data_IF_251586629947
#
_entry.id   IF_251586629947
#
_cell.length_a   1.000
_cell.length_b   1.000
_cell.length_c   1.000
_cell.angle_alpha   90.00
_cell.angle_beta   90.00
_cell.angle_gamma   90.00
#
_symmetry.space_group_name_H-M   'P 1'
#
loop_
_entity.id
_entity.type
_entity.pdbx_description
1 polymer ?
#
# COMPACT_ATOMS: atom_id res chain seq x y z
N UNK A 1 -6.24 -18.32 26.36
CA UNK A 1 -6.91 -17.96 24.86
C UNK A 1 -5.62 -17.70 23.45
N UNK A 2 -4.82 -18.77 22.97
CA UNK A 2 -4.10 -18.14 21.68
C UNK A 2 -4.99 -17.14 21.07
N UNK A 3 -4.40 -15.96 20.32
CA UNK A 3 -5.31 -15.06 19.30
C UNK A 3 -5.94 -16.13 18.03
N UNK A 4 -5.41 -16.79 17.68
CA UNK A 4 -5.97 -18.16 17.30
C UNK A 4 -7.28 -18.56 17.51
N UNK A 5 -7.47 -19.15 18.71
CA UNK A 5 -8.74 -19.31 19.03
C UNK A 5 -9.90 -18.32 19.43
N UNK A 6 -9.32 -16.77 19.71
CA UNK A 6 -10.38 -15.74 19.73
C UNK A 6 -11.11 -15.59 18.59
N UNK A 7 -9.96 -15.60 17.29
CA UNK A 7 -10.31 -15.43 15.70
C UNK A 7 -11.61 -16.63 15.70
N UNK A 8 -11.57 -17.44 15.58
CA UNK A 8 -12.31 -18.99 15.38
C UNK A 8 -13.73 -18.72 15.52
N UNK A 9 -13.10 -18.47 17.14
CA UNK A 9 -14.77 -18.37 17.68
C UNK A 9 -15.18 -16.93 17.99
N UNK A 10 -15.00 -15.62 17.31
CA UNK A 10 -15.81 -14.56 16.44
C UNK A 10 -16.07 -15.09 15.48
N UNK A 11 -15.74 -15.62 14.51
CA UNK A 11 -16.03 -16.29 12.98
C UNK A 11 -17.53 -17.11 13.48
N UNK A 12 -17.21 -18.07 14.25
CA UNK A 12 -18.30 -19.11 14.84
C UNK A 12 -19.49 -18.29 15.25
N UNK A 13 -19.62 -17.37 16.03
CA UNK A 13 -20.46 -16.06 16.35
C UNK A 13 -21.24 -15.24 14.93
N UNK A 14 -20.46 -15.04 14.64
CA UNK A 14 -21.45 -14.29 13.07
C UNK A 14 -22.20 -15.36 12.00
N UNK A 15 -21.22 -16.87 11.71
CA UNK A 15 -22.12 -17.41 11.33
C UNK A 15 -23.24 -17.99 11.63
N UNK A 16 -24.16 -18.04 13.18
CA UNK A 16 -24.86 -18.37 13.99
C UNK A 16 -25.76 -16.79 13.63
N UNK A 17 -25.61 -15.65 13.47
CA UNK A 17 -26.26 -14.77 13.65
C UNK A 17 -28.07 -14.67 12.13
N UNK A 18 -27.62 -15.70 11.11
CA UNK A 18 -28.52 -15.45 9.79
C UNK A 18 -29.50 -16.59 10.29
N UNK A 19 -29.66 -17.24 11.64
CA UNK A 19 -30.58 -18.20 11.73
C UNK A 19 -31.05 -18.48 13.04
N UNK A 20 -32.50 -17.39 13.06
CA UNK A 20 -33.64 -17.68 14.08
C UNK A 20 -35.13 -17.46 13.49
N UNK A 21 -35.92 -18.23 12.60
CA UNK A 21 -37.04 -18.67 12.34
C UNK A 21 -37.97 -18.66 13.57
N UNK A 22 -38.96 -18.98 13.89
CA UNK A 22 -40.04 -19.13 13.02
C UNK A 22 -41.43 -18.11 13.24
N UNK A 23 -42.70 -18.38 13.03
CA UNK A 23 -43.78 -18.98 11.60
C UNK A 23 -44.77 -18.23 10.77
N UNK A 24 -45.46 -18.46 10.01
CA UNK A 24 -46.66 -18.79 9.93
C UNK A 24 -47.25 -18.71 8.55
N UNK A 25 -47.97 -19.21 7.86
CA UNK A 25 -48.30 -19.59 6.64
C UNK A 25 -49.57 -18.70 5.70
N UNK A 26 -49.36 -18.49 4.34
CA UNK A 26 -50.24 -17.75 3.66
C UNK A 26 -49.62 -18.22 2.15
N UNK A 27 -50.29 -18.99 1.24
CA UNK A 27 -50.26 -18.69 -0.26
C UNK A 27 -50.44 -16.84 -0.57
N UNK A 28 -50.56 -17.36 -2.04
CA UNK A 28 -50.87 -16.09 -3.08
C UNK A 28 -49.69 -15.04 -3.34
N UNK A 29 -49.90 -14.87 -4.86
CA UNK A 29 -49.78 -13.81 -5.06
C UNK A 29 -47.31 -13.05 -5.05
N UNK A 30 -47.22 -14.18 -6.12
CA UNK A 30 -45.67 -14.03 -6.51
C UNK A 30 -45.77 -12.62 -7.56
N UNK A 31 -45.76 -11.54 -6.78
CA UNK A 31 -45.44 -10.00 -7.68
C UNK A 31 -43.86 -10.41 -8.34
N UNK A 32 -43.58 -10.55 -9.61
CA UNK A 32 -42.61 -10.87 -10.36
C UNK A 32 -41.67 -9.96 -10.24
N UNK A 33 -40.41 -9.60 -9.31
CA UNK A 33 -39.88 -8.09 -9.61
C UNK A 33 -40.15 -7.38 -10.53
N UNK A 34 -39.90 -5.89 -10.49
CA UNK A 34 -39.98 -5.21 -11.65
C UNK A 34 -39.27 -5.47 -12.88
N UNK A 35 -38.01 -5.72 -12.51
CA UNK A 35 -36.68 -5.96 -12.95
C UNK A 35 -36.60 -7.09 -14.10
N UNK A 36 -37.75 -8.40 -13.96
CA UNK A 36 -38.01 -8.92 -14.71
C UNK A 36 -39.21 -8.42 -16.07
N UNK A 37 -40.11 -7.70 -15.93
CA UNK A 37 -41.04 -6.68 -16.98
C UNK A 37 -40.03 -6.15 -17.99
N UNK A 38 -39.03 -5.25 -17.35
CA UNK A 38 -38.31 -4.61 -17.78
C UNK A 38 -37.40 -5.30 -19.35
N UNK A 39 -36.95 -7.06 -18.98
CA UNK A 39 -36.63 -7.89 -19.90
C UNK A 39 -37.34 -8.03 -21.29
N UNK A 40 -38.60 -8.29 -20.61
CA UNK A 40 -39.79 -8.35 -21.61
C UNK A 40 -40.16 -7.67 -22.74
N UNK A 41 -39.60 -6.18 -22.82
CA UNK A 41 -39.88 -4.88 -23.51
C UNK A 41 -38.23 -5.30 -24.45
N UNK A 42 -37.64 -5.69 -24.61
CA UNK A 42 -36.24 -5.80 -25.20
C UNK A 42 -36.66 -6.53 -26.67
N UNK A 43 -36.50 -6.21 -27.21
CA UNK A 43 -36.65 -6.89 -29.05
C UNK A 43 -35.54 -7.72 -28.60
N UNK A 44 -36.44 -9.38 -28.59
CA UNK A 44 -35.82 -10.55 -28.93
C UNK A 44 -35.53 -11.42 -30.23
N UNK A 45 -34.55 -10.56 -30.70
CA UNK A 45 -33.90 -10.81 -32.30
C UNK A 45 -33.35 -12.32 -31.76
N UNK A 46 -34.22 -13.47 -31.81
CA UNK A 46 -33.32 -15.17 -32.20
C UNK A 46 -33.71 -15.21 -33.47
N UNK A 47 -32.75 -15.23 -34.01
CA UNK A 47 -32.73 -16.69 -35.29
C UNK A 47 -32.16 -17.70 -34.22
N UNK A 48 -32.60 -18.98 -35.15
CA UNK A 48 -32.40 -20.06 -34.40
C UNK A 48 -30.91 -20.47 -34.29
N UNK A 49 -30.80 -21.07 -33.00
CA UNK A 49 -29.27 -21.90 -32.22
C UNK A 49 -29.07 -23.13 -33.16
N UNK A 50 -28.01 -23.11 -33.40
CA UNK A 50 -27.49 -24.23 -34.00
C UNK A 50 -26.25 -24.61 -33.43
N UNK A 51 -25.40 -25.35 -33.06
CA UNK A 51 -24.39 -25.65 -32.04
C UNK A 51 -23.26 -25.68 -32.44
N UNK A 52 -22.35 -24.60 -32.12
CA UNK A 52 -20.14 -24.59 -31.94
C UNK A 52 -19.88 -23.85 -31.29
N UNK A 53 -19.11 -24.07 -30.78
CA UNK A 53 -18.32 -23.48 -29.30
C UNK A 53 -17.55 -21.90 -29.29
N UNK A 54 -17.45 -21.54 -29.09
CA UNK A 54 -16.72 -20.12 -28.65
C UNK A 54 -17.64 -18.88 -28.79
N UNK A 55 -18.43 -19.45 -27.61
CA UNK A 55 -19.09 -17.37 -27.24
C UNK A 55 -17.71 -16.59 -26.60
N UNK A 56 -17.16 -15.99 -27.20
CA UNK A 56 -16.53 -14.80 -26.89
C UNK A 56 -17.51 -13.73 -26.17
N UNK A 57 -16.88 -14.12 -25.01
CA UNK A 57 -18.08 -12.50 -24.07
C UNK A 57 -17.66 -11.37 -25.08
N UNK A 58 -18.52 -10.13 -25.27
CA UNK A 58 -18.35 -8.77 -25.90
C UNK A 58 -17.47 -7.91 -25.11
N UNK A 59 -18.09 -8.49 -24.15
CA UNK A 59 -17.53 -7.75 -22.68
C UNK A 59 -16.44 -7.83 -21.42
N UNK A 60 -15.40 -8.93 -22.43
CA UNK A 60 -14.21 -8.88 -22.22
C UNK A 60 -12.95 -7.84 -22.53
N UNK A 61 -13.47 -7.44 -21.65
CA UNK A 61 -12.41 -5.91 -21.58
C UNK A 61 -11.58 -6.42 -21.34
N UNK A 62 -10.66 -5.97 -22.31
CA UNK A 62 -8.91 -6.50 -22.38
C UNK A 62 -7.99 -5.20 -21.23
N UNK A 63 -8.09 -6.14 -19.94
CA UNK A 63 -7.34 -5.74 -19.39
C UNK A 63 -5.71 -5.69 -19.66
N UNK A 64 -5.52 -4.79 -20.33
CA UNK A 64 -4.17 -4.84 -20.26
C UNK A 64 -2.89 -5.42 -18.97
N UNK A 65 -2.19 -6.48 -19.12
CA UNK A 65 -1.81 -6.75 -17.82
C UNK A 65 -0.38 -5.91 -17.84
N UNK A 66 -0.68 -4.91 -16.38
CA UNK A 66 0.64 -4.00 -16.08
C UNK A 66 1.34 -5.01 -16.15
N UNK A 67 2.44 -4.30 -17.26
CA UNK A 67 4.01 -5.09 -17.05
C UNK A 67 4.33 -5.44 -15.74
N UNK A 68 4.41 -6.55 -14.98
CA UNK A 68 4.97 -6.56 -14.09
C UNK A 68 6.51 -6.69 -13.75
N UNK A 69 7.55 -6.85 -14.77
CA UNK A 69 8.52 -6.05 -15.04
C UNK A 69 8.97 -4.59 -14.31
N UNK A 70 8.27 -3.81 -15.29
CA UNK A 70 8.86 -2.50 -14.85
C UNK A 70 8.20 -2.37 -13.06
N UNK A 71 7.58 -3.20 -12.14
CA UNK A 71 6.95 -2.92 -11.18
C UNK A 71 8.47 -3.56 -10.24
N UNK A 72 9.13 -4.61 -10.64
CA UNK A 72 9.60 -5.32 -9.95
C UNK A 72 11.02 -4.03 -10.24
N UNK A 73 11.43 -3.85 -11.41
CA UNK A 73 12.65 -3.23 -11.73
C UNK A 73 12.92 -1.69 -10.87
N UNK A 74 11.46 -0.87 -11.08
CA UNK A 74 11.53 0.17 -10.41
C UNK A 74 11.16 -0.15 -8.69
N UNK A 75 10.85 -1.44 -7.78
CA UNK A 75 11.20 -1.76 -6.54
C UNK A 75 12.73 -1.41 -6.43
N UNK A 76 13.37 -2.49 -6.99
CA UNK A 76 14.91 -2.65 -7.05
C UNK A 76 15.23 -0.83 -6.86
N UNK A 77 15.34 -0.18 -7.40
CA UNK A 77 15.74 0.98 -7.90
C UNK A 77 15.53 1.97 -6.71
N UNK A 78 14.06 2.36 -6.37
CA UNK A 78 13.41 3.01 -5.16
C UNK A 78 14.60 1.41 -3.76
N UNK A 79 14.69 0.64 -4.07
CA UNK A 79 15.29 -0.08 -2.85
C UNK A 79 16.85 0.41 -2.50
N UNK A 80 17.41 0.76 -3.82
CA UNK A 80 18.47 1.24 -3.63
C UNK A 80 18.60 2.78 -3.30
N UNK A 81 18.00 3.58 -4.05
CA UNK A 81 17.87 4.93 -3.32
C UNK A 81 17.42 5.01 -1.92
N UNK A 82 16.67 4.27 -1.32
CA UNK A 82 16.56 4.22 -0.09
C UNK A 82 18.06 3.89 0.46
N UNK A 83 18.93 2.97 0.17
CA UNK A 83 19.64 2.57 0.70
C UNK A 83 21.26 2.99 1.02
N UNK A 84 21.08 4.17 -0.29
CA UNK A 84 21.59 4.95 -0.40
C UNK A 84 22.02 6.34 0.60
N UNK A 85 20.54 6.97 0.59
CA UNK A 85 19.80 7.41 1.33
C UNK A 85 20.15 7.59 2.85
N UNK A 86 19.94 6.23 3.38
CA UNK A 86 20.13 5.90 4.90
C UNK A 86 21.64 5.67 5.09
N UNK A 87 22.46 4.90 4.52
CA UNK A 87 23.93 5.02 4.42
C UNK A 87 24.42 6.38 4.64
N UNK A 88 23.73 7.52 4.09
CA UNK A 88 24.36 8.72 3.64
C UNK A 88 23.50 9.92 5.40
N UNK A 89 22.90 9.36 5.50
CA UNK A 89 21.98 9.98 7.13
C UNK A 89 23.31 9.35 8.01
N UNK A 90 23.18 8.23 8.54
CA UNK A 90 23.54 7.54 9.03
C UNK A 90 25.57 7.96 9.11
N UNK A 91 25.99 8.14 7.90
CA UNK A 91 27.27 8.76 8.28
C UNK A 91 27.72 10.29 8.25
N UNK A 92 26.47 10.81 8.12
CA UNK A 92 25.92 12.03 9.23
C UNK A 92 26.28 12.02 10.33
N UNK A 93 24.85 10.99 11.23
CA UNK A 93 24.47 10.93 12.40
C UNK A 93 26.24 10.58 13.10
N UNK A 94 26.81 9.51 12.51
CA UNK A 94 28.15 9.09 13.12
C UNK A 94 29.34 10.35 13.78
N UNK A 95 29.23 11.43 12.56
CA UNK A 95 30.12 12.54 11.98
C UNK A 95 29.86 13.75 13.37
N UNK A 96 28.39 13.67 13.19
CA UNK A 96 27.77 14.85 14.11
C UNK A 96 27.94 14.10 15.68
N UNK A 97 27.77 12.87 16.27
CA UNK A 97 28.06 12.32 17.08
C UNK A 97 29.45 12.26 17.85
N UNK A 98 30.27 11.69 17.10
CA UNK A 98 32.04 12.49 17.08
C UNK A 98 31.81 13.75 17.54
N UNK A 99 31.27 14.57 16.92
CA UNK A 99 31.35 16.08 17.17
C UNK A 99 31.12 16.60 18.89
N UNK A 100 30.13 15.85 18.75
CA UNK A 100 29.47 16.14 20.51
C UNK A 100 30.68 15.43 21.40
N UNK A 101 30.81 14.28 21.19
CA UNK A 101 31.70 13.35 21.89
C UNK A 101 33.17 14.59 22.41
N UNK A 102 33.57 14.68 21.35
CA UNK A 102 34.53 15.54 20.93
C UNK A 102 34.46 17.18 21.78
N UNK A 103 33.30 17.85 21.98
CA UNK A 103 33.22 18.81 22.77
C UNK A 103 32.59 18.15 24.25
N UNK A 104 31.77 17.32 24.79
CA UNK A 104 31.96 16.66 26.00
C UNK A 104 33.33 16.07 26.83
N UNK A 105 34.46 15.56 26.01
CA UNK A 105 35.32 15.27 26.60
C UNK A 105 36.21 16.59 27.97
N UNK A 106 36.32 15.28 29.06
CA UNK A 106 36.55 16.43 30.07
C UNK A 106 38.07 16.99 30.43
N UNK A 107 38.78 16.90 29.22
CA UNK A 107 40.14 17.66 29.44
C UNK A 107 40.06 18.47 28.20
N UNK A 108 39.04 19.28 27.68
CA UNK A 108 38.52 20.13 26.40
C UNK A 108 39.26 21.74 26.81
N UNK A 109 40.91 21.69 26.62
CA UNK A 109 41.59 23.15 26.40
C UNK A 109 41.37 23.33 25.14
N UNK A 110 41.06 24.52 24.82
CA UNK A 110 41.05 25.37 23.91
C UNK A 110 39.42 25.34 23.26
N UNK A 111 38.40 25.61 24.01
CA UNK A 111 37.09 25.11 23.23
C UNK A 111 36.44 25.76 22.23
N UNK A 112 36.84 27.47 22.13
CA UNK A 112 36.58 28.63 21.51
C UNK A 112 36.86 28.12 20.04
N UNK A 113 38.52 27.50 19.61
CA UNK A 113 39.20 27.42 18.15
C UNK A 113 37.96 25.94 18.10
N UNK A 114 37.62 25.03 19.13
CA UNK A 114 36.84 23.75 18.21
C UNK A 114 35.63 24.02 17.92
N UNK A 115 34.92 25.00 18.89
CA UNK A 115 33.66 25.83 18.42
C UNK A 115 33.73 26.30 17.17
N UNK A 116 34.80 27.37 17.36
CA UNK A 116 35.02 27.50 15.74
C UNK A 116 34.91 25.98 14.54
N UNK A 117 35.60 25.17 14.98
CA UNK A 117 35.82 24.42 13.81
C UNK A 117 34.90 23.38 13.62
N UNK A 118 33.44 23.30 14.56
CA UNK A 118 32.73 22.78 14.50
C UNK A 118 31.70 23.42 14.26
N UNK A 119 31.34 24.93 13.78
CA UNK A 119 30.90 25.63 13.09
C UNK A 119 30.60 25.89 11.51
N UNK A 120 32.32 25.78 11.12
CA UNK A 120 32.37 25.45 9.94
C UNK A 120 32.39 24.53 9.40
N UNK A 121 32.52 23.08 10.21
CA UNK A 121 32.17 21.99 9.89
C UNK A 121 30.41 22.02 9.17
N UNK A 122 29.89 22.43 10.54
CA UNK A 122 28.48 22.60 10.22
C UNK A 122 27.69 23.36 9.25
N UNK A 123 28.47 24.48 8.66
CA UNK A 123 28.28 25.09 7.73
C UNK A 123 28.33 24.38 6.51
N UNK A 124 29.18 23.92 6.31
CA UNK A 124 29.92 22.98 5.33
C UNK A 124 28.79 21.92 5.13
N UNK A 125 28.67 21.05 6.14
CA UNK A 125 27.60 19.89 6.01
C UNK A 125 26.14 20.36 5.51
N UNK A 126 25.86 21.74 6.24
CA UNK A 126 24.60 22.48 5.67
C UNK A 126 24.64 22.76 4.07
N UNK A 127 25.55 23.08 3.73
CA UNK A 127 25.98 23.05 2.13
C UNK A 127 25.97 21.85 1.15
N UNK A 128 26.74 20.59 1.93
CA UNK A 128 26.08 19.24 1.32
C UNK A 128 24.78 19.25 1.29
N UNK A 129 24.11 19.32 2.26
CA UNK A 129 22.59 18.91 2.55
C UNK A 129 21.59 19.92 1.44
N UNK A 130 21.82 21.12 1.45
CA UNK A 130 21.09 21.63 0.12
C UNK A 130 21.71 21.44 -1.45
N UNK A 131 23.22 20.88 -1.10
CA UNK A 131 23.32 20.46 -2.59
C UNK A 131 22.59 19.10 -2.86
N UNK A 132 22.72 18.52 -1.95
CA UNK A 132 21.83 17.25 -2.18
C UNK A 132 20.45 17.14 -1.99
N UNK A 133 19.62 17.90 -1.58
CA UNK A 133 18.20 18.31 -1.73
C UNK A 133 18.42 19.40 -3.22
N UNK A 134 18.58 20.12 -3.50
CA UNK A 134 18.37 21.22 -4.88
C UNK A 134 19.44 20.09 -6.56
N UNK A 135 19.90 18.63 -5.91
CA UNK A 135 19.77 17.97 -6.98
C UNK A 135 18.38 17.62 -7.69
N UNK A 136 18.22 17.83 -8.90
CA UNK A 136 16.81 17.43 -9.20
C UNK A 136 16.56 16.74 -10.50
#
# INVERSE_FOLDING_TARGET
MELKEAILQTLAEIDTSDSNQPDTKSALESQKPERDALLDILPSDNPHRENTETTQNPYERKIEKLDFKNAEELKMLLTKAYLEEEKFLNALQERILVLFEGLQSPNNRNIETKVDMILNFLEFTLAIIDEKKNQK
#
